data_IF_193869760786
#
_entry.id   IF_193869760786
#
_cell.length_a   1.000
_cell.length_b   1.000
_cell.length_c   1.000
_cell.angle_alpha   90.00
_cell.angle_beta   90.00
_cell.angle_gamma   90.00
#
_symmetry.space_group_name_H-M   'P 1'
#
loop_
_entity.id
_entity.type
_entity.pdbx_description
1 polymer ?
#
# COMPACT_ATOMS: atom_id res chain seq x y z
N UNK A 1 -21.62 0.38 16.61
CA UNK A 1 -21.67 -1.08 15.76
C UNK A 1 -20.87 -0.71 14.60
N UNK A 2 -19.45 -1.36 14.43
CA UNK A 2 -18.95 -1.40 13.44
C UNK A 2 -19.31 -2.31 12.32
N UNK A 3 -19.50 -1.93 11.13
CA UNK A 3 -19.52 -2.51 9.85
C UNK A 3 -18.71 -3.01 9.41
N UNK A 4 -17.78 -4.30 9.32
CA UNK A 4 -17.49 -5.32 8.86
C UNK A 4 -18.18 -5.02 7.22
N UNK A 5 -17.67 -4.67 6.38
CA UNK A 5 -17.82 -4.29 5.06
C UNK A 5 -17.18 -5.56 4.81
N UNK A 6 -17.69 -6.26 4.16
CA UNK A 6 -17.27 -7.80 3.37
C UNK A 6 -16.38 -7.15 2.57
N UNK A 7 -14.91 -7.63 2.19
CA UNK A 7 -14.38 -7.32 1.27
C UNK A 7 -14.72 -8.22 -0.17
N UNK A 8 -15.10 -7.75 -0.79
CA UNK A 8 -15.75 -7.79 -2.19
C UNK A 8 -14.39 -8.08 -3.17
N UNK A 9 -13.65 -8.74 -3.50
CA UNK A 9 -12.72 -8.89 -4.40
C UNK A 9 -13.14 -9.07 -6.16
N UNK A 10 -12.60 -8.42 -6.67
CA UNK A 10 -12.95 -8.67 -8.39
C UNK A 10 -11.59 -8.93 -8.73
N UNK A 11 -11.66 -10.05 -9.51
CA UNK A 11 -10.67 -10.48 -10.41
C UNK A 11 -9.75 -9.49 -12.10
N UNK A 12 -9.29 -9.43 -11.57
CA UNK A 12 -8.53 -8.86 -12.98
C UNK A 12 -7.62 -10.07 -14.06
N UNK A 13 -8.46 -10.13 -14.62
CA UNK A 13 -7.42 -11.37 -15.54
C UNK A 13 -6.70 -10.78 -16.67
N UNK A 14 -5.32 -11.02 -16.64
CA UNK A 14 -4.30 -10.75 -17.10
C UNK A 14 -4.46 -11.47 -18.76
N UNK A 15 -3.01 -11.25 -19.04
CA UNK A 15 -2.95 -11.72 -20.75
C UNK A 15 -2.34 -13.03 -20.91
N UNK A 16 -3.32 -14.40 -20.98
CA UNK A 16 -3.24 -15.40 -21.13
C UNK A 16 -1.77 -16.30 -20.87
N UNK A 17 -0.70 -15.80 -21.64
CA UNK A 17 0.46 -15.99 -21.35
C UNK A 17 1.63 -15.72 -20.42
N UNK A 18 0.48 -14.66 -19.29
CA UNK A 18 1.42 -14.62 -17.79
C UNK A 18 1.66 -15.54 -16.83
N UNK A 19 2.52 -15.39 -16.38
CA UNK A 19 2.89 -16.83 -14.96
C UNK A 19 1.79 -16.46 -14.46
N UNK A 20 0.71 -15.68 -13.71
CA UNK A 20 -0.04 -15.12 -12.90
C UNK A 20 -1.10 -14.25 -14.02
N UNK A 21 -2.06 -14.57 -14.57
CA UNK A 21 -2.94 -15.04 -15.37
C UNK A 21 -4.08 -13.90 -14.49
N UNK A 22 -4.27 -13.74 -13.47
CA UNK A 22 -5.56 -13.41 -12.26
C UNK A 22 -5.01 -12.61 -10.94
N UNK A 23 -5.36 -11.38 -10.74
CA UNK A 23 -5.08 -10.22 -9.95
C UNK A 23 -6.10 -10.00 -9.10
N UNK A 24 -5.90 -10.21 -7.70
CA UNK A 24 -6.95 -10.12 -6.97
C UNK A 24 -7.28 -8.60 -6.65
N UNK A 25 -8.48 -7.71 -6.40
CA UNK A 25 -8.32 -6.08 -6.96
C UNK A 25 -9.33 -6.21 -5.57
N UNK A 26 -8.97 -5.76 -4.49
CA UNK A 26 -10.17 -5.25 -3.86
C UNK A 26 -11.04 -4.66 -4.14
N UNK A 27 -12.73 -4.28 -3.67
CA UNK A 27 -13.91 -3.81 -4.49
C UNK A 27 -13.46 -2.38 -4.92
N UNK A 28 -13.88 -1.42 -5.88
CA UNK A 28 -13.28 -0.53 -6.25
C UNK A 28 -14.37 0.39 -5.20
N UNK A 29 -15.37 -0.02 -4.52
CA UNK A 29 -16.68 0.48 -3.29
C UNK A 29 -15.85 0.96 -2.28
N UNK A 30 -14.45 0.03 -2.20
CA UNK A 30 -13.68 0.62 -0.87
C UNK A 30 -12.98 1.24 -1.23
N UNK A 31 -13.16 2.44 -1.76
CA UNK A 31 -12.03 3.47 -2.18
C UNK A 31 -12.45 4.75 -0.51
N UNK A 32 -11.08 5.33 -0.08
CA UNK A 32 -11.05 5.70 0.63
C UNK A 32 -12.02 5.55 2.35
N UNK A 33 -11.70 3.61 2.60
CA UNK A 33 -12.16 2.84 3.55
C UNK A 33 -10.43 3.09 4.18
N UNK A 34 -11.13 2.87 5.75
CA UNK A 34 -10.28 2.19 7.03
C UNK A 34 -9.87 1.05 6.56
N UNK A 35 -8.89 0.41 6.05
CA UNK A 35 -8.33 -1.33 6.35
C UNK A 35 -7.83 -1.47 8.01
N UNK A 36 -7.76 -2.02 8.86
CA UNK A 36 -7.11 -2.23 10.14
C UNK A 36 -6.86 -3.80 9.87
N UNK A 37 -5.33 -3.97 10.17
CA UNK A 37 -3.97 -4.92 9.89
C UNK A 37 -3.96 -5.02 11.69
N UNK A 38 -4.15 -6.22 12.08
CA UNK A 38 -3.93 -6.75 13.75
C UNK A 38 -2.80 -7.53 13.54
N UNK A 39 -1.73 -7.74 14.51
CA UNK A 39 -0.28 -8.23 14.85
C UNK A 39 -0.27 -8.44 16.48
N UNK A 40 0.78 -8.66 16.43
CA UNK A 40 0.97 -8.84 18.16
C UNK A 40 1.36 -7.80 18.23
N UNK A 41 1.92 -6.63 18.11
CA UNK A 41 2.59 -5.35 18.44
C UNK A 41 1.51 -4.28 18.38
N UNK A 42 0.26 -4.93 17.32
CA UNK A 42 -0.36 -3.71 17.55
C UNK A 42 -1.64 -3.42 16.57
N UNK A 43 -2.43 -2.62 16.41
CA UNK A 43 -2.86 -2.22 15.20
C UNK A 43 -2.90 -1.27 14.16
N UNK A 44 -3.15 -1.59 13.00
CA UNK A 44 -2.35 -0.38 11.97
C UNK A 44 -3.58 -0.51 11.14
N UNK A 45 -3.55 0.99 11.26
CA UNK A 45 -4.94 1.87 10.36
C UNK A 45 -4.11 1.79 9.30
N UNK A 46 -4.56 1.20 7.84
CA UNK A 46 -4.42 1.30 6.72
C UNK A 46 -5.30 2.37 5.81
N UNK A 47 -5.45 3.40 5.19
CA UNK A 47 -6.51 3.91 4.65
C UNK A 47 -6.10 3.61 3.21
N UNK A 48 -7.04 2.87 2.84
CA UNK A 48 -6.66 2.62 0.93
C UNK A 48 -7.62 3.90 0.22
N UNK A 49 -6.85 4.15 -1.14
CA UNK A 49 -6.91 4.69 -2.13
C UNK A 49 -6.62 4.04 -3.67
N UNK A 50 -7.51 3.67 -4.17
CA UNK A 50 -7.70 3.36 -5.76
C UNK A 50 -7.35 3.85 -6.83
N UNK A 51 -6.50 3.62 -7.95
CA UNK A 51 -6.36 3.83 -8.76
C UNK A 51 -5.55 5.36 -8.91
N UNK A 52 -4.14 5.19 -7.75
CA UNK A 52 -3.74 6.19 -7.41
C UNK A 52 -2.56 5.95 -6.28
N UNK A 53 -1.59 6.40 -6.00
CA UNK A 53 -0.54 6.25 -5.54
C UNK A 53 0.02 7.50 -4.54
N UNK A 54 0.55 6.96 -3.40
CA UNK A 54 1.23 8.21 -2.58
C UNK A 54 2.59 8.42 -3.21
N UNK A 55 3.19 9.95 -3.29
CA UNK A 55 4.86 9.73 -3.43
C UNK A 55 5.25 9.40 -2.60
N UNK A 56 6.66 9.03 -3.11
CA UNK A 56 7.78 8.27 -2.18
C UNK A 56 8.78 9.49 -1.64
N UNK A 57 8.92 9.36 -0.60
CA UNK A 57 10.07 10.50 -0.06
C UNK A 57 11.24 9.87 -0.12
N UNK A 58 11.92 9.14 -0.34
CA UNK A 58 12.71 8.58 -1.13
C UNK A 58 13.43 8.24 -2.66
N UNK A 59 12.27 8.77 -3.62
CA UNK A 59 12.31 8.93 -5.02
C UNK A 59 11.89 7.18 -5.23
N UNK A 60 12.24 6.63 -6.12
CA UNK A 60 12.25 5.57 -7.03
C UNK A 60 12.68 4.10 -5.66
N UNK A 61 13.03 4.45 -4.63
CA UNK A 61 13.79 2.99 -3.81
C UNK A 61 12.40 2.65 -2.67
N UNK A 62 11.89 1.67 -2.34
CA UNK A 62 11.37 1.09 -1.76
C UNK A 62 12.02 -0.03 -0.85
N UNK A 63 11.30 0.32 0.09
CA UNK A 63 11.79 -1.29 1.61
C UNK A 63 11.36 -2.12 1.02
N UNK A 64 9.67 -2.22 1.12
CA UNK A 64 9.83 -3.69 0.28
C UNK A 64 8.83 -3.81 -0.96
N UNK A 65 9.86 -4.89 -1.38
CA UNK A 65 9.01 -5.31 -2.76
C UNK A 65 8.58 -6.47 -2.70
N UNK A 66 7.98 -7.26 -3.47
CA UNK A 66 7.69 -8.40 -4.06
C UNK A 66 6.13 -8.83 -4.18
N UNK A 67 6.15 -10.24 -4.95
CA UNK A 67 4.84 -10.56 -5.65
C UNK A 67 3.55 -10.97 -4.56
N UNK A 68 2.58 -10.19 -4.33
CA UNK A 68 1.33 -10.39 -3.55
C UNK A 68 -0.01 -10.26 -4.53
N UNK A 69 -0.75 -10.88 -4.03
CA UNK A 69 -2.21 -10.96 -4.61
C UNK A 69 -3.34 -10.26 -4.06
N UNK A 70 -2.95 -9.08 -4.24
CA UNK A 70 -3.81 -7.53 -3.54
C UNK A 70 -2.74 -6.54 -3.12
N UNK A 71 -4.34 -5.34 -2.65
CA UNK A 71 -3.50 -4.41 -2.29
C UNK A 71 -3.64 -4.79 -0.58
N UNK A 72 -3.95 -5.85 0.11
CA UNK A 72 -4.19 -5.99 1.44
C UNK A 72 -3.06 -7.13 1.50
N UNK A 73 -2.03 -7.72 0.20
CA UNK A 73 -1.14 -8.55 0.67
C UNK A 73 -0.36 -7.23 0.97
N UNK A 74 0.23 -6.35 0.21
CA UNK A 74 0.96 -4.93 0.30
C UNK A 74 1.30 -4.77 1.56
N UNK A 75 0.13 -4.07 1.77
CA UNK A 75 0.17 -3.82 3.45
C UNK A 75 0.35 -5.03 4.27
N UNK A 76 0.00 -6.13 4.15
CA UNK A 76 0.82 -7.09 5.48
C UNK A 76 2.04 -7.20 5.43
N UNK A 77 3.02 -7.21 3.77
CA UNK A 77 4.50 -7.02 3.68
C UNK A 77 4.78 -5.63 4.22
N UNK A 78 4.09 -4.46 4.55
CA UNK A 78 4.86 -3.46 4.94
C UNK A 78 4.70 -3.08 6.17
N UNK A 79 3.70 -3.74 6.76
CA UNK A 79 3.53 -4.17 8.54
C UNK A 79 4.45 -4.60 8.98
N UNK A 80 4.41 -5.90 8.42
CA UNK A 80 5.70 -6.82 8.62
C UNK A 80 7.27 -6.29 9.03
N UNK A 81 7.69 -5.45 8.00
CA UNK A 81 8.43 -4.83 7.64
C UNK A 81 8.89 -4.00 8.95
N UNK A 82 7.79 -3.13 9.18
CA UNK A 82 7.92 -1.91 10.44
C UNK A 82 7.90 -2.78 11.72
N UNK A 83 6.99 -4.04 11.40
CA UNK A 83 7.32 -4.79 12.98
C UNK A 83 8.69 -5.58 13.20
N UNK A 84 9.07 -6.23 11.98
CA UNK A 84 10.71 -6.86 12.03
C UNK A 84 11.93 -5.89 12.32
N UNK A 85 11.61 -4.59 12.30
CA UNK A 85 12.68 -3.32 11.98
C UNK A 85 12.36 -2.43 13.19
N UNK A 86 11.36 -2.60 14.09
CA UNK A 86 11.00 -1.73 14.90
C UNK A 86 11.78 -1.17 15.97
N UNK A 87 12.61 -1.29 16.84
CA UNK A 87 13.75 -0.49 16.88
C UNK A 87 14.17 0.56 15.86
N UNK A 88 15.17 0.05 14.94
CA UNK A 88 15.21 1.00 14.00
C UNK A 88 14.30 1.81 13.13
N UNK A 89 13.31 1.41 13.04
CA UNK A 89 12.48 2.58 12.93
C UNK A 89 12.10 3.25 13.53
N UNK A 90 11.66 2.81 14.91
CA UNK A 90 11.67 4.14 15.93
C UNK A 90 12.66 5.21 16.22
N UNK A 91 13.94 4.71 16.11
CA UNK A 91 14.72 5.14 16.35
C UNK A 91 16.06 6.08 15.09
N UNK A 92 14.76 6.14 14.08
CA UNK A 92 14.89 6.86 12.93
C UNK A 92 16.02 6.26 11.91
N UNK A 93 16.98 4.98 12.48
CA UNK A 93 18.25 4.68 11.56
C UNK A 93 17.43 3.88 10.08
N UNK A 94 16.31 3.47 10.26
CA UNK A 94 15.48 2.91 9.04
C UNK A 94 14.26 3.90 8.95
N UNK A 95 14.02 3.91 7.73
CA UNK A 95 12.80 4.53 7.11
C UNK A 95 11.58 3.61 7.46
N UNK A 96 10.39 4.31 7.72
CA UNK A 96 8.96 3.69 8.31
C UNK A 96 8.76 3.35 6.78
N UNK A 97 7.69 2.16 6.57
CA UNK A 97 7.01 1.45 4.88
C UNK A 97 5.75 2.23 6.16
N UNK A 98 5.36 3.60 5.57
CA UNK A 98 3.87 4.40 5.86
C UNK A 98 3.07 4.20 4.76
N UNK A 99 3.04 3.71 3.51
CA UNK A 99 2.48 3.55 2.06
C UNK A 99 3.11 2.67 1.26
N UNK A 100 2.01 2.45 0.53
CA UNK A 100 2.01 1.13 -0.40
C UNK A 100 1.33 1.25 -1.66
N UNK A 101 2.12 0.89 -2.77
CA UNK A 101 1.13 0.89 -4.49
C UNK A 101 1.39 -0.73 -4.79
N UNK A 102 0.45 -0.93 -4.45
CA UNK A 102 0.07 -2.39 -5.41
C UNK A 102 -0.07 -2.07 -6.46
N UNK A 103 0.42 -2.86 -7.68
CA UNK A 103 0.28 -2.59 -9.19
C UNK A 103 -1.17 -3.51 -9.66
N UNK A 104 -2.18 -2.61 -10.12
CA UNK A 104 -3.49 -2.88 -10.51
C UNK A 104 -3.37 -3.14 -12.01
N UNK A 105 -2.63 -3.08 -12.65
CA UNK A 105 -2.80 -3.69 -14.12
C UNK A 105 -1.69 -4.50 -14.51
N UNK A 106 -1.82 -4.67 -15.89
CA UNK A 106 -1.09 -5.76 -16.67
C UNK A 106 -0.89 -4.67 -18.13
N UNK A 107 -0.05 -4.02 -17.63
CA UNK A 107 0.32 -2.97 -19.05
C UNK A 107 1.71 -2.77 -19.20
N UNK A 108 2.02 -2.82 -20.40
CA UNK A 108 3.84 -2.54 -20.45
C UNK A 108 4.20 -1.57 -19.71
N UNK A 109 3.20 -0.67 -19.06
CA UNK A 109 4.06 0.07 -17.90
C UNK A 109 4.50 -0.55 -16.50
N UNK A 110 4.40 -1.74 -16.50
CA UNK A 110 4.84 -2.76 -15.47
C UNK A 110 5.87 -3.77 -15.75
N UNK A 111 6.91 -2.77 -15.98
CA UNK A 111 8.29 -3.37 -16.23
C UNK A 111 8.44 -4.33 -15.56
N UNK A 112 7.94 -4.45 -14.20
CA UNK A 112 8.84 -5.66 -13.26
C UNK A 112 7.32 -6.83 -12.54
N UNK A 113 7.28 -7.35 -13.85
CA UNK A 113 5.96 -8.57 -13.90
C UNK A 113 6.33 -9.32 -12.07
N UNK A 114 8.03 -9.41 -11.75
CA UNK A 114 8.31 -10.10 -10.55
C UNK A 114 7.49 -9.49 -9.06
N UNK A 115 7.71 -8.18 -9.33
CA UNK A 115 7.23 -6.82 -8.09
C UNK A 115 6.11 -6.26 -8.51
N UNK A 116 4.88 -6.81 -7.51
CA UNK A 116 3.68 -6.46 -7.68
C UNK A 116 3.14 -5.23 -6.71
N UNK A 117 3.72 -5.55 -5.57
CA UNK A 117 4.19 -4.54 -4.50
C UNK A 117 5.01 -4.12 -4.28
N UNK A 118 5.25 -2.63 -4.00
CA UNK A 118 6.10 -1.99 -3.53
C UNK A 118 5.80 -1.08 -2.31
N UNK A 119 6.51 -1.12 -0.91
CA UNK A 119 5.95 -0.41 0.08
C UNK A 119 7.56 0.65 0.88
N UNK A 120 6.94 2.15 1.18
CA UNK A 120 8.11 2.89 0.98
C UNK A 120 7.38 4.17 2.03
N UNK A 121 8.11 4.90 2.57
CA UNK A 121 8.04 6.29 3.29
C UNK A 121 7.29 7.29 2.39
N UNK A 122 5.74 7.47 2.52
CA UNK A 122 5.19 8.46 2.00
C UNK A 122 5.55 9.95 2.23
N UNK A 123 5.22 11.10 1.56
CA UNK A 123 5.66 12.13 1.91
C UNK A 123 4.33 12.83 3.12
N UNK A 124 4.70 13.28 4.09
CA UNK A 124 3.77 14.40 4.65
C UNK A 124 3.82 15.76 4.48
N UNK A 125 2.46 16.38 3.91
CA UNK A 125 1.90 17.36 3.68
C UNK A 125 1.00 18.35 4.55
N UNK A 126 1.16 19.67 4.95
CA UNK A 126 0.45 20.13 5.53
C UNK A 126 -0.67 21.08 4.59
N UNK A 127 -1.99 21.27 4.97
CA UNK A 127 -3.26 21.25 4.28
C UNK A 127 -4.08 21.82 5.55
N UNK A 128 -4.56 23.27 5.25
CA UNK A 128 -5.19 23.86 6.75
C UNK A 128 -5.13 23.31 7.80
N UNK A 129 -3.63 23.50 7.93
CA UNK A 129 -3.12 23.17 9.74
C UNK A 129 -3.16 21.57 9.96
N UNK A 130 -3.50 20.85 9.22
CA UNK A 130 -3.34 19.56 9.71
C UNK A 130 -2.63 18.83 8.51
N UNK A 131 -1.99 17.50 8.88
CA UNK A 131 -1.07 16.54 8.38
C UNK A 131 -1.77 16.00 7.33
N UNK A 132 -1.48 16.08 6.19
CA UNK A 132 -1.99 15.03 5.08
C UNK A 132 -0.92 14.52 4.17
N UNK A 133 -0.74 13.63 3.22
CA UNK A 133 -0.43 12.70 2.48
C UNK A 133 -0.18 12.85 1.16
N UNK A 134 1.04 13.04 0.60
CA UNK A 134 1.38 13.53 -0.90
C UNK A 134 0.70 12.97 -2.09
N UNK A 135 -0.12 12.98 -2.61
CA UNK A 135 -0.70 12.40 -4.08
C UNK A 135 0.53 12.71 -5.08
N UNK A 136 0.82 11.31 -5.96
CA UNK A 136 1.12 11.81 -7.25
C UNK A 136 0.45 12.39 -8.23
N UNK A 137 0.41 13.60 -8.41
CA UNK A 137 0.06 14.30 -9.52
C UNK A 137 -0.09 13.77 -10.46
N UNK A 138 0.79 12.44 -11.43
CA UNK A 138 0.92 11.83 -12.74
C UNK A 138 -0.71 11.10 -11.95
N UNK A 139 -1.37 10.76 -11.63
CA UNK A 139 -2.17 10.29 -11.10
C UNK A 139 -2.32 8.56 -11.75
N UNK A 140 -1.03 8.10 -10.41
CA UNK A 140 0.02 6.80 -11.56
C UNK A 140 -1.74 5.87 -11.38
N UNK A 141 -2.36 5.27 -11.96
CA UNK A 141 -3.73 5.16 -12.30
C UNK A 141 -3.25 2.81 -11.99
N UNK A 142 -1.91 3.18 -12.19
CA UNK A 142 -1.75 1.68 -11.88
C UNK A 142 -1.41 0.97 -10.79
N UNK A 143 -1.36 2.05 -9.74
CA UNK A 143 -1.66 1.73 -7.91
C UNK A 143 -3.03 1.35 -7.90
N UNK A 144 -2.85 0.65 -6.73
CA UNK A 144 -4.37 0.56 -5.63
C UNK A 144 -3.22 1.02 -4.98
N UNK A 145 -3.15 1.22 -3.56
CA UNK A 145 -2.84 2.26 -2.61
C UNK A 145 -2.77 2.30 -1.19
N UNK A 146 -2.10 2.17 0.08
CA UNK A 146 -2.87 2.69 1.27
C UNK A 146 -1.77 2.98 1.73
N UNK A 147 -2.40 3.47 3.02
CA UNK A 147 -1.39 4.67 3.75
C UNK A 147 -1.68 4.56 5.06
N UNK A 148 -0.71 4.61 5.83
CA UNK A 148 -0.62 4.12 7.32
C UNK A 148 -1.10 5.30 8.45
N UNK A 149 -2.39 5.26 8.39
CA UNK A 149 -2.69 7.24 9.03
C UNK A 149 -2.36 6.54 11.03
N UNK A 150 -2.34 5.60 11.37
CA UNK A 150 -1.82 5.48 12.80
C UNK A 150 -0.15 5.82 13.15
N UNK A 151 0.66 6.46 12.58
CA UNK A 151 1.87 5.65 12.45
C UNK A 151 2.50 5.76 13.68
N UNK A 152 2.48 5.25 14.84
CA UNK A 152 2.91 5.12 16.10
C UNK A 152 3.11 3.41 16.68
N UNK A 153 3.60 3.19 16.59
CA UNK A 153 4.04 2.01 17.47
C UNK A 153 3.69 2.05 19.28
N UNK A 154 2.64 1.62 19.10
CA UNK A 154 2.06 1.51 20.29
C UNK A 154 1.69 0.45 21.48
#
# INVERSE_FOLDING_TARGET
MLSTQEISTSAIVGLINSSEPTLSRDCPSCNSTVYPYYDNSGTYLFLKLYNDAYNNSNGRSSHVKGQVNGLVGCVHMCAKYNHNNHTEVESNSNKKCTSVCWRNTFGPENDFPEELSFGFTTIDIMVNGQTAFDLAEDRRNICDSAVWINPDFS
#
